data_IF_983536030828
#
_entry.id   IF_983536030828
#
_cell.length_a   1.000
_cell.length_b   1.000
_cell.length_c   1.000
_cell.angle_alpha   90.00
_cell.angle_beta   90.00
_cell.angle_gamma   90.00
#
_symmetry.space_group_name_H-M   'P 1'
#
loop_
_entity.id
_entity.type
_entity.pdbx_description
1 polymer ?
#
# COMPACT_ATOMS: atom_id res chain seq x y z
N UNK A 1 46.84 -24.38 51.04
CA UNK A 1 46.49 -24.14 51.91
C UNK A 1 44.75 -24.48 51.25
N UNK A 2 44.28 -25.45 52.07
CA UNK A 2 42.81 -25.61 51.98
C UNK A 2 42.36 -25.82 50.26
N UNK A 3 42.08 -27.21 49.45
CA UNK A 3 41.55 -27.88 49.73
C UNK A 3 39.61 -27.59 49.03
N UNK A 4 39.59 -27.89 47.56
CA UNK A 4 39.13 -29.04 47.06
C UNK A 4 37.60 -29.36 47.81
N UNK A 5 36.70 -29.87 46.88
CA UNK A 5 35.69 -30.96 46.95
C UNK A 5 34.38 -29.96 46.39
N UNK A 6 33.77 -30.57 45.36
CA UNK A 6 32.84 -32.26 45.12
C UNK A 6 31.94 -32.00 45.09
N UNK A 7 31.05 -32.57 44.24
CA UNK A 7 30.18 -33.56 43.97
C UNK A 7 28.35 -33.73 44.89
N UNK A 8 27.71 -33.29 43.77
CA UNK A 8 26.47 -34.16 43.61
C UNK A 8 25.51 -34.58 44.30
N UNK A 9 24.08 -34.51 43.97
CA UNK A 9 23.08 -35.55 44.05
C UNK A 9 22.36 -36.23 45.54
N UNK A 10 21.39 -35.55 45.43
CA UNK A 10 19.89 -36.74 45.38
C UNK A 10 18.76 -36.05 45.63
N UNK A 11 17.94 -36.20 44.88
CA UNK A 11 16.52 -37.28 44.85
C UNK A 11 15.36 -36.95 45.78
N UNK A 12 14.41 -37.18 44.96
CA UNK A 12 12.79 -37.84 45.65
C UNK A 12 12.33 -37.09 46.40
N UNK A 13 10.71 -37.17 46.52
CA UNK A 13 9.57 -37.96 45.83
C UNK A 13 8.63 -37.84 46.75
N UNK A 14 7.77 -37.69 46.91
CA UNK A 14 6.11 -38.31 47.57
C UNK A 14 5.00 -37.72 46.86
N UNK A 15 4.08 -37.96 46.07
CA UNK A 15 3.49 -38.90 46.28
C UNK A 15 1.70 -38.11 46.71
N UNK A 16 0.72 -38.37 45.55
CA UNK A 16 -0.77 -38.32 46.50
C UNK A 16 -1.49 -37.73 45.42
N UNK A 17 -1.81 -38.62 44.26
CA UNK A 17 -3.15 -38.41 43.71
C UNK A 17 -4.47 -39.62 44.44
N UNK A 18 -4.88 -38.35 44.81
CA UNK A 18 -6.26 -39.86 45.16
C UNK A 18 -7.53 -38.87 45.23
N UNK A 19 -8.44 -39.50 44.16
CA UNK A 19 -9.76 -38.58 43.23
C UNK A 19 -11.06 -38.95 44.37
N UNK A 20 -11.95 -38.23 44.13
CA UNK A 20 -13.39 -37.97 44.61
C UNK A 20 -13.99 -37.36 45.81
N UNK A 21 -14.24 -35.93 45.40
CA UNK A 21 -15.49 -36.24 45.79
C UNK A 21 -16.78 -35.58 44.42
N UNK A 22 -18.17 -36.79 44.18
CA UNK A 22 -18.91 -36.19 43.41
C UNK A 22 -19.62 -35.54 44.29
N UNK A 23 -19.73 -34.10 44.22
CA UNK A 23 -21.57 -33.45 44.70
C UNK A 23 -22.15 -33.29 43.51
N UNK A 24 -23.59 -33.91 43.24
CA UNK A 24 -24.27 -33.73 42.27
C UNK A 24 -25.25 -32.84 42.78
N UNK A 25 -24.76 -31.47 42.43
CA UNK A 25 -25.63 -30.50 41.75
C UNK A 25 -26.94 -30.80 41.17
N UNK A 26 -28.27 -31.01 41.37
CA UNK A 26 -29.09 -30.79 40.70
C UNK A 26 -29.60 -29.71 40.01
N UNK A 27 -29.54 -29.20 39.18
CA UNK A 27 -30.21 -27.84 38.88
C UNK A 27 -31.55 -28.29 37.77
N UNK A 28 -32.14 -28.30 37.79
CA UNK A 28 -33.26 -28.07 36.90
C UNK A 28 -33.77 -27.29 35.91
N UNK A 29 -33.14 -27.14 34.88
CA UNK A 29 -33.40 -25.91 34.15
C UNK A 29 -34.47 -25.96 32.66
N UNK A 30 -35.23 -25.90 32.91
CA UNK A 30 -36.91 -26.11 31.93
C UNK A 30 -36.06 -26.31 30.53
N UNK A 31 -36.71 -27.38 29.46
CA UNK A 31 -36.48 -27.26 27.95
C UNK A 31 -36.27 -26.09 27.53
N UNK A 32 -35.16 -25.84 27.25
CA UNK A 32 -34.52 -25.10 26.05
C UNK A 32 -35.52 -25.52 24.52
N UNK A 33 -36.65 -25.89 24.42
CA UNK A 33 -37.22 -25.68 23.15
C UNK A 33 -38.13 -24.22 23.21
N UNK A 34 -38.08 -23.70 22.35
CA UNK A 34 -38.54 -22.09 22.29
C UNK A 34 -37.87 -21.10 22.79
N UNK A 35 -36.17 -21.00 22.81
CA UNK A 35 -35.83 -20.02 22.16
C UNK A 35 -35.20 -19.99 21.00
N UNK A 36 -35.99 -18.92 20.07
CA UNK A 36 -35.87 -18.16 18.86
C UNK A 36 -34.30 -17.37 18.78
N UNK A 37 -33.43 -17.94 18.66
CA UNK A 37 -31.56 -17.86 18.20
C UNK A 37 -32.23 -17.13 16.77
N UNK A 38 -33.22 -16.08 17.10
CA UNK A 38 -32.81 -14.98 16.27
C UNK A 38 -32.63 -13.63 16.33
N UNK A 39 -30.49 -14.39 16.58
CA UNK A 39 -29.64 -13.13 16.75
C UNK A 39 -28.42 -13.36 15.82
N UNK A 40 -29.04 -12.38 14.71
CA UNK A 40 -27.97 -12.25 13.58
C UNK A 40 -28.44 -13.63 12.49
N UNK A 41 -29.71 -13.53 11.89
CA UNK A 41 -29.95 -13.88 10.65
C UNK A 41 -29.35 -13.11 9.79
N UNK A 42 -28.05 -12.94 9.28
CA UNK A 42 -27.93 -12.53 8.49
C UNK A 42 -28.26 -12.46 7.54
N UNK A 43 -28.66 -11.60 6.84
CA UNK A 43 -29.84 -11.27 5.69
C UNK A 43 -28.76 -11.40 4.34
N UNK A 44 -28.42 -13.50 4.36
CA UNK A 44 -27.64 -13.62 3.35
C UNK A 44 -28.50 -13.06 2.48
N UNK A 45 -27.53 -12.55 1.08
CA UNK A 45 -27.76 -11.98 0.30
C UNK A 45 -27.79 -13.18 -0.79
N UNK A 46 -29.24 -13.56 -1.18
CA UNK A 46 -29.37 -15.29 -1.65
C UNK A 46 -28.58 -15.58 -2.77
N UNK A 47 -28.85 -14.65 -3.56
CA UNK A 47 -28.91 -15.02 -5.23
C UNK A 47 -27.62 -14.68 -5.91
N UNK A 48 -26.91 -15.31 -6.99
CA UNK A 48 -25.87 -15.70 -7.79
C UNK A 48 -25.47 -13.71 -8.43
N UNK A 49 -27.02 -12.93 -8.72
CA UNK A 49 -27.11 -11.84 -8.92
C UNK A 49 -26.52 -10.83 -8.39
N UNK A 50 -26.41 -10.78 -7.24
CA UNK A 50 -26.18 -9.83 -6.40
C UNK A 50 -24.56 -9.88 -5.94
N UNK A 51 -24.20 -11.10 -5.57
CA UNK A 51 -22.80 -11.44 -5.60
C UNK A 51 -21.97 -10.92 -7.18
N UNK A 52 -22.58 -11.22 -7.99
CA UNK A 52 -22.45 -10.39 -9.37
C UNK A 52 -21.93 -8.93 -9.23
N UNK A 53 -22.74 -8.00 -8.86
CA UNK A 53 -22.87 -6.81 -8.79
C UNK A 53 -21.97 -6.33 -7.77
N UNK A 54 -21.36 -7.00 -6.67
CA UNK A 54 -20.79 -7.13 -5.58
C UNK A 54 -19.30 -6.94 -5.67
N UNK A 55 -19.30 -8.09 -6.76
CA UNK A 55 -18.07 -8.05 -7.57
C UNK A 55 -17.81 -7.17 -8.23
N UNK A 56 -18.53 -6.51 -9.04
CA UNK A 56 -18.13 -5.85 -10.14
C UNK A 56 -17.85 -4.25 -9.38
N UNK A 57 -18.82 -3.97 -8.43
CA UNK A 57 -18.69 -3.02 -7.58
C UNK A 57 -17.24 -2.82 -6.84
N UNK A 58 -16.82 -4.23 -6.10
CA UNK A 58 -15.29 -4.47 -5.73
C UNK A 58 -14.38 -4.27 -6.85
N UNK A 59 -14.52 -4.90 -8.57
CA UNK A 59 -13.55 -4.52 -8.86
C UNK A 59 -13.30 -2.95 -9.27
N UNK A 60 -14.35 -1.90 -9.64
CA UNK A 60 -14.80 -0.74 -9.79
C UNK A 60 -14.14 -0.06 -9.17
N UNK A 61 -14.29 -0.05 -7.78
CA UNK A 61 -13.57 0.84 -6.12
C UNK A 61 -11.97 0.41 -6.42
N UNK A 62 -11.29 -1.26 -6.49
CA UNK A 62 -9.89 -0.89 -6.63
C UNK A 62 -9.39 -0.49 -7.85
N UNK A 63 -10.09 -0.43 -9.33
CA UNK A 63 -9.79 0.40 -10.18
C UNK A 63 -9.49 1.64 -9.72
N UNK A 64 -10.44 2.45 -9.17
CA UNK A 64 -10.66 3.83 -8.67
C UNK A 64 -9.25 3.97 -7.82
N UNK A 65 -9.24 3.52 -7.01
CA UNK A 65 -8.02 3.62 -5.57
C UNK A 65 -6.94 3.74 -6.75
N UNK A 66 -6.62 2.80 -7.77
CA UNK A 66 -5.21 3.11 -8.68
C UNK A 66 -5.15 4.01 -9.20
N UNK A 67 -6.36 4.63 -10.16
CA UNK A 67 -6.21 5.54 -11.26
C UNK A 67 -6.30 7.10 -9.91
N UNK A 68 -6.70 7.11 -9.07
CA UNK A 68 -6.67 8.45 -8.00
C UNK A 68 -5.21 8.38 -7.76
N UNK A 69 -4.71 7.38 -7.04
CA UNK A 69 -3.29 7.42 -7.41
C UNK A 69 -2.33 7.55 -8.30
N UNK A 70 -2.44 7.17 -9.07
CA UNK A 70 -1.45 7.31 -10.49
C UNK A 70 -1.81 8.80 -11.12
N UNK A 71 -2.87 9.10 -10.90
CA UNK A 71 -2.97 10.88 -11.07
C UNK A 71 -2.27 11.70 -10.72
N UNK A 72 -2.60 11.53 -9.09
CA UNK A 72 -2.01 12.12 -8.09
C UNK A 72 -0.67 11.98 -8.27
N UNK A 73 0.01 11.08 -7.81
CA UNK A 73 1.64 11.08 -7.90
C UNK A 73 2.47 11.41 -9.49
N UNK A 74 1.64 11.23 -10.34
CA UNK A 74 1.87 11.71 -11.42
C UNK A 74 1.79 12.98 -11.84
N UNK A 75 1.03 13.74 -11.44
CA UNK A 75 0.66 15.04 -11.13
C UNK A 75 1.78 15.88 -10.26
N UNK A 76 2.03 15.52 -9.47
CA UNK A 76 3.36 16.26 -8.33
C UNK A 76 4.43 16.10 -9.37
N UNK A 77 4.44 14.55 -9.67
CA UNK A 77 6.02 14.64 -10.37
C UNK A 77 5.98 15.27 -11.45
N UNK A 78 5.32 15.64 -12.33
CA UNK A 78 5.36 16.17 -13.50
C UNK A 78 5.69 17.61 -12.71
N UNK A 79 4.74 17.77 -12.08
CA UNK A 79 4.91 19.87 -11.54
C UNK A 79 5.98 19.74 -10.70
N UNK A 80 6.73 18.90 -10.38
CA UNK A 80 8.26 19.27 -9.93
C UNK A 80 9.04 19.24 -11.05
N UNK A 81 9.33 18.15 -12.52
CA UNK A 81 10.15 18.49 -13.06
C UNK A 81 10.13 19.27 -14.15
N UNK A 82 8.51 19.84 -14.06
CA UNK A 82 9.00 21.32 -14.82
C UNK A 82 9.35 22.76 -14.11
N UNK A 83 9.15 22.76 -12.64
CA UNK A 83 10.05 23.83 -11.82
C UNK A 83 11.17 23.57 -11.30
N UNK A 84 11.43 22.37 -11.62
CA UNK A 84 13.04 22.05 -11.78
C UNK A 84 13.78 22.75 -13.05
N UNK A 85 12.99 22.35 -14.38
CA UNK A 85 13.60 22.62 -15.47
C UNK A 85 13.49 24.24 -15.54
N UNK A 86 12.24 25.02 -15.22
CA UNK A 86 11.96 26.29 -15.60
C UNK A 86 13.48 26.96 -14.29
N UNK A 87 13.46 26.41 -12.99
CA UNK A 87 14.31 26.81 -11.75
C UNK A 87 15.71 27.02 -12.84
N UNK A 88 15.83 25.95 -13.45
CA UNK A 88 17.51 25.95 -14.10
C UNK A 88 17.66 26.92 -14.79
N UNK A 89 16.73 27.29 -15.95
CA UNK A 89 16.88 27.82 -17.12
C UNK A 89 17.04 29.79 -16.59
N UNK A 90 16.04 29.91 -15.86
CA UNK A 90 16.09 31.12 -15.10
C UNK A 90 17.73 31.32 -14.39
N UNK A 91 17.82 30.34 -13.65
CA UNK A 91 19.58 30.53 -13.22
C UNK A 91 20.49 30.94 -14.15
N UNK A 92 20.35 30.35 -15.91
CA UNK A 92 21.09 30.24 -16.65
C UNK A 92 20.67 31.88 -17.57
N UNK A 93 19.86 32.13 -17.42
CA UNK A 93 19.28 33.59 -17.51
C UNK A 93 19.63 34.60 -17.06
N UNK A 94 19.57 34.56 -15.91
CA UNK A 94 20.06 35.39 -14.88
C UNK A 94 21.28 35.74 -14.56
N UNK A 95 22.04 34.96 -14.73
CA UNK A 95 23.41 34.61 -14.99
C UNK A 95 24.33 35.42 -16.53
N UNK A 96 23.26 35.01 -17.40
CA UNK A 96 23.45 35.54 -18.76
C UNK A 96 23.05 37.82 -18.65
N UNK A 97 22.28 38.31 -17.79
CA UNK A 97 22.08 39.47 -17.92
C UNK A 97 23.18 39.96 -16.96
N UNK A 98 24.32 39.75 -16.17
CA UNK A 98 25.57 40.11 -15.00
C UNK A 98 26.86 40.24 -16.07
N UNK A 99 26.48 40.12 -17.72
CA UNK A 99 27.30 39.83 -18.34
C UNK A 99 27.62 41.10 -19.28
N UNK A 100 28.71 42.38 -18.64
CA UNK A 100 29.30 43.13 -19.25
C UNK A 100 30.56 42.86 -19.39
N UNK A 101 31.03 42.80 -20.20
CA UNK A 101 32.49 43.09 -21.19
C UNK A 101 33.56 41.80 -20.94
N UNK A 102 33.61 40.69 -20.52
CA UNK A 102 35.04 40.15 -19.93
C UNK A 102 34.30 38.62 -19.91
N UNK A 103 33.96 37.93 -21.35
CA UNK A 103 33.54 36.53 -21.71
C UNK A 103 34.61 35.46 -21.43
N UNK A 104 34.70 35.48 -20.37
CA UNK A 104 35.44 33.93 -19.91
C UNK A 104 34.29 32.88 -20.22
N UNK A 105 35.34 32.23 -21.19
CA UNK A 105 34.22 31.26 -21.29
C UNK A 105 34.49 29.67 -20.41
N UNK A 106 35.60 29.51 -19.98
CA UNK A 106 35.83 28.02 -19.26
C UNK A 106 34.89 28.40 -17.90
N UNK A 107 34.64 29.59 -17.41
CA UNK A 107 33.70 30.34 -16.17
C UNK A 107 32.70 29.92 -16.43
N UNK A 108 32.31 30.06 -17.68
CA UNK A 108 30.47 30.36 -18.24
C UNK A 108 30.15 28.18 -18.87
N UNK A 109 31.43 27.80 -18.91
CA UNK A 109 30.97 26.37 -19.40
C UNK A 109 30.75 25.51 -17.95
N UNK A 110 31.90 25.75 -16.82
CA UNK A 110 31.87 25.41 -16.06
C UNK A 110 30.26 25.62 -14.87
N UNK A 111 29.76 26.48 -14.70
CA UNK A 111 28.42 27.33 -14.46
C UNK A 111 27.28 26.45 -15.16
N UNK A 112 27.49 26.08 -16.34
CA UNK A 112 26.22 25.98 -17.48
C UNK A 112 26.08 23.96 -16.92
N UNK A 113 27.25 23.74 -16.73
CA UNK A 113 27.57 22.30 -16.82
C UNK A 113 27.14 22.38 -15.10
N UNK A 114 27.30 22.71 -14.43
CA UNK A 114 27.00 22.34 -12.93
C UNK A 114 25.79 22.52 -12.42
N UNK A 115 24.78 23.94 -13.33
CA UNK A 115 23.88 23.58 -13.49
C UNK A 115 23.09 22.60 -13.93
N UNK A 116 23.32 22.36 -15.03
CA UNK A 116 22.50 21.00 -15.81
C UNK A 116 22.34 19.64 -15.00
N UNK A 117 23.76 19.52 -15.15
CA UNK A 117 23.86 18.14 -14.02
C UNK A 117 23.15 18.29 -12.20
N UNK A 118 22.96 19.25 -11.33
CA UNK A 118 22.00 20.39 -10.28
C UNK A 118 20.25 19.33 -11.51
N UNK A 119 20.22 20.00 -11.88
CA UNK A 119 19.04 19.54 -12.69
C UNK A 119 18.92 18.15 -12.91
N UNK A 120 19.54 17.54 -13.36
CA UNK A 120 19.84 15.88 -13.74
C UNK A 120 19.43 14.95 -12.72
N UNK A 121 20.08 15.42 -12.04
CA UNK A 121 20.62 14.67 -10.50
C UNK A 121 19.38 15.06 -9.67
N UNK A 122 18.42 16.18 -10.16
CA UNK A 122 16.87 16.08 -9.14
C UNK A 122 16.14 15.57 -10.07
N UNK A 123 16.08 15.30 -11.13
CA UNK A 123 14.94 14.63 -12.44
C UNK A 123 14.78 13.28 -11.62
N UNK A 124 16.60 12.54 -11.65
CA UNK A 124 16.49 11.19 -11.76
C UNK A 124 16.04 10.80 -10.40
N UNK A 125 16.40 11.15 -9.43
CA UNK A 125 16.34 11.17 -7.94
C UNK A 125 14.77 10.93 -7.58
N UNK A 126 14.28 12.58 -7.86
CA UNK A 126 12.38 12.06 -8.34
C UNK A 126 11.71 11.21 -9.20
N UNK A 127 12.18 10.82 -10.25
CA UNK A 127 11.72 9.68 -11.15
C UNK A 127 11.90 8.75 -10.16
N UNK A 128 13.34 8.33 -9.56
CA UNK A 128 13.33 6.88 -9.07
C UNK A 128 12.60 6.95 -7.86
N UNK A 129 11.93 7.88 -6.91
CA UNK A 129 11.16 7.78 -5.99
C UNK A 129 9.83 7.40 -6.47
N UNK A 130 9.54 8.12 -7.81
CA UNK A 130 8.14 8.03 -8.03
C UNK A 130 7.44 6.66 -8.25
N UNK A 131 9.08 6.13 -9.26
CA UNK A 131 8.70 4.97 -9.72
C UNK A 131 8.72 3.78 -8.35
N UNK A 132 9.16 3.64 -7.50
CA UNK A 132 9.34 2.85 -6.49
C UNK A 132 7.66 3.07 -5.73
N UNK A 133 7.34 4.13 -5.73
CA UNK A 133 6.01 4.59 -5.20
C UNK A 133 5.06 3.58 -5.99
N UNK A 134 5.10 4.00 -7.40
CA UNK A 134 4.67 3.10 -8.22
C UNK A 134 4.66 1.39 -8.32
N UNK A 135 5.73 0.95 -7.95
CA UNK A 135 5.80 -0.09 -7.98
C UNK A 135 5.12 -0.98 -6.30
N UNK A 136 5.39 -0.01 -5.57
CA UNK A 136 4.68 -0.76 -4.17
C UNK A 136 2.91 -0.51 -4.22
N UNK A 137 2.25 0.13 -4.87
CA UNK A 137 1.14 0.65 -5.00
C UNK A 137 0.58 -0.59 -5.87
N UNK A 138 1.30 -1.01 -7.55
CA UNK A 138 0.93 -2.02 -8.14
C UNK A 138 0.69 -3.46 -7.22
N UNK A 139 2.15 -3.75 -6.65
CA UNK A 139 2.02 -4.63 -5.48
C UNK A 139 0.81 -5.00 -5.00
N UNK A 140 0.11 -3.79 -4.05
CA UNK A 140 -1.24 -4.18 -3.70
C UNK A 140 -2.29 -4.40 -4.83
N UNK A 141 -2.34 -3.88 -5.88
CA UNK A 141 -3.46 -3.87 -7.17
C UNK A 141 -3.35 -5.30 -7.59
N UNK A 142 -1.51 -5.93 -7.63
CA UNK A 142 -1.87 -7.23 -8.23
C UNK A 142 -2.60 -8.30 -7.21
N UNK A 143 -2.33 -8.15 -5.70
CA UNK A 143 -3.02 -9.05 -5.06
C UNK A 143 -4.81 -8.72 -4.59
N UNK A 144 -4.68 -7.60 -5.46
CA UNK A 144 -6.21 -7.66 -4.97
C UNK A 144 -7.09 -7.84 -6.55
N UNK A 145 -6.12 -8.13 -7.66
CA UNK A 145 -7.00 -9.07 -8.15
C UNK A 145 -7.15 -10.14 -9.02
N UNK A 146 -5.77 -10.60 -7.75
CA UNK A 146 -5.89 -11.90 -7.79
C UNK A 146 -7.20 -12.87 -7.08
N UNK A 147 -7.38 -12.40 -6.00
CA UNK A 147 -8.68 -12.21 -5.00
C UNK A 147 -9.77 -12.12 -6.05
N UNK A 148 -10.33 -11.21 -6.72
CA UNK A 148 -10.96 -10.40 -7.77
C UNK A 148 -11.16 -11.85 -9.01
N UNK A 149 -10.56 -12.05 -9.48
CA UNK A 149 -10.22 -12.99 -10.75
C UNK A 149 -10.88 -14.73 -10.57
N UNK A 150 -10.53 -14.74 -8.47
CA UNK A 150 -10.91 -15.89 -7.99
C UNK A 150 -12.50 -16.35 -7.76
N UNK A 151 -12.75 -14.89 -7.36
CA UNK A 151 -14.52 -14.63 -6.80
C UNK A 151 -15.05 -14.87 -8.04
N UNK A 152 -14.75 -14.26 -9.67
CA UNK A 152 -15.09 -14.32 -10.49
C UNK A 152 -14.71 -15.56 -11.32
N UNK A 153 -14.02 -16.35 -11.07
CA UNK A 153 -14.30 -17.71 -11.25
C UNK A 153 -15.41 -18.48 -10.79
N UNK A 154 -15.34 -18.43 -9.46
CA UNK A 154 -16.04 -19.20 -8.85
C UNK A 154 -18.02 -18.57 -9.05
N UNK A 155 -18.37 -17.09 -9.39
CA UNK A 155 -19.28 -16.28 -9.81
C UNK A 155 -20.12 -17.23 -10.99
N UNK A 156 -18.68 -17.34 -11.94
CA UNK A 156 -19.02 -18.20 -13.35
C UNK A 156 -19.22 -19.63 -13.55
N UNK A 157 -18.94 -20.09 -12.46
CA UNK A 157 -19.46 -21.70 -12.35
C UNK A 157 -20.71 -21.55 -11.42
N UNK A 158 -21.23 -20.68 -10.75
CA UNK A 158 -22.56 -19.79 -9.92
C UNK A 158 -23.58 -20.14 -11.22
N UNK A 159 -23.25 -19.32 -12.06
CA UNK A 159 -23.95 -18.58 -13.01
C UNK A 159 -24.33 -20.08 -14.30
N UNK A 160 -22.86 -20.63 -14.40
CA UNK A 160 -23.51 -21.88 -15.34
C UNK A 160 -24.60 -22.92 -14.85
N UNK A 161 -23.87 -23.36 -13.17
CA UNK A 161 -24.80 -24.48 -12.83
C UNK A 161 -26.23 -24.03 -12.26
N UNK A 162 -26.49 -22.73 -12.50
CA UNK A 162 -27.87 -22.21 -11.91
C UNK A 162 -28.89 -21.55 -13.15
N UNK A 163 -28.21 -21.85 -14.39
CA UNK A 163 -28.62 -21.36 -15.66
C UNK A 163 -29.93 -21.77 -16.20
N UNK A 164 -30.01 -23.36 -16.04
CA UNK A 164 -31.16 -24.37 -16.38
C UNK A 164 -32.02 -24.26 -15.46
N UNK A 165 -32.19 -24.24 -14.34
CA UNK A 165 -32.63 -24.39 -13.36
C UNK A 165 -33.05 -23.46 -12.24
N UNK A 166 -32.41 -22.07 -12.23
CA UNK A 166 -32.66 -20.83 -11.29
C UNK A 166 -33.21 -20.93 -10.27
N UNK A 167 -33.26 -20.78 -9.07
CA UNK A 167 -33.74 -20.45 -8.19
C UNK A 167 -33.61 -21.92 -6.97
N UNK A 168 -34.18 -23.13 -8.01
CA UNK A 168 -33.86 -24.22 -7.47
C UNK A 168 -32.25 -24.89 -7.07
N UNK A 169 -31.45 -24.65 -7.83
CA UNK A 169 -30.34 -24.93 -8.39
C UNK A 169 -29.31 -23.76 -7.32
N UNK A 170 -29.75 -22.71 -7.23
CA UNK A 170 -29.19 -21.88 -5.66
C UNK A 170 -28.67 -22.90 -4.52
N UNK A 171 -29.76 -23.37 -4.29
CA UNK A 171 -29.88 -24.19 -2.91
C UNK A 171 -28.67 -25.19 -2.80
N UNK A 172 -28.44 -25.73 -3.79
CA UNK A 172 -27.77 -26.54 -3.53
C UNK A 172 -26.02 -26.52 -3.15
N UNK A 173 -25.79 -27.38 -1.99
CA UNK A 173 -24.63 -26.84 -1.45
C UNK A 173 -23.55 -26.64 -1.92
N UNK A 174 -23.19 -27.72 -3.42
CA UNK A 174 -22.19 -27.29 -4.22
C UNK A 174 -21.84 -25.37 -4.85
N UNK A 175 -23.25 -25.12 -4.92
CA UNK A 175 -23.45 -23.73 -5.32
C UNK A 175 -23.27 -22.56 -4.04
N UNK A 176 -24.16 -23.23 -2.79
CA UNK A 176 -23.73 -22.65 -1.52
C UNK A 176 -22.25 -22.12 -1.35
N UNK A 177 -21.70 -23.51 -1.33
CA UNK A 177 -20.04 -23.30 -1.08
C UNK A 177 -19.37 -22.36 -2.15
N UNK A 178 -19.25 -22.14 -2.92
CA UNK A 178 -18.90 -21.54 -4.19
C UNK A 178 -19.01 -20.21 -4.04
N UNK A 179 -20.49 -19.78 -3.87
CA UNK A 179 -20.72 -18.44 -3.59
C UNK A 179 -19.77 -17.74 -2.09
N UNK A 180 -20.41 -18.70 -0.83
CA UNK A 180 -19.83 -18.17 0.08
C UNK A 180 -18.18 -18.13 0.23
N UNK A 181 -17.51 -18.79 -0.70
CA UNK A 181 -15.78 -18.73 -1.12
C UNK A 181 -15.35 -17.20 -2.24
N UNK A 182 -16.94 -17.14 -3.16
CA UNK A 182 -16.22 -16.16 -3.84
C UNK A 182 -16.53 -14.72 -3.14
N UNK A 183 -17.73 -14.70 -1.83
CA UNK A 183 -18.16 -13.28 -1.09
C UNK A 183 -17.19 -13.32 -0.56
N UNK A 184 -16.22 -14.48 0.46
CA UNK A 184 -15.26 -14.29 1.26
C UNK A 184 -14.09 -13.82 0.65
N UNK A 185 -13.96 -14.47 -0.33
CA UNK A 185 -12.81 -13.05 -1.34
C UNK A 185 -12.97 -12.06 -1.83
N UNK A 186 -14.11 -11.57 -1.94
CA UNK A 186 -14.69 -9.79 -1.88
C UNK A 186 -14.55 -9.24 -1.09
N UNK A 187 -14.72 -9.83 0.27
CA UNK A 187 -14.61 -9.29 1.46
C UNK A 187 -13.20 -9.43 1.90
N UNK A 188 -12.41 -10.36 1.64
CA UNK A 188 -10.90 -9.60 2.06
C UNK A 188 -10.40 -8.72 0.70
N UNK A 189 -10.43 -8.19 -0.37
CA UNK A 189 -10.27 -7.43 -1.04
C UNK A 189 -10.81 -5.89 -0.32
N UNK A 190 -12.61 -6.11 0.03
CA UNK A 190 -12.70 -4.50 0.88
C UNK A 190 -11.60 -4.32 2.10
N UNK A 191 -11.75 -5.24 2.96
CA UNK A 191 -10.76 -4.86 3.84
C UNK A 191 -9.65 -4.59 3.71
N UNK A 192 -8.49 -5.54 2.19
CA UNK A 192 -7.37 -5.28 1.85
C UNK A 192 -7.37 -3.67 1.44
N UNK A 193 -8.29 -3.05 0.52
CA UNK A 193 -8.55 -1.77 -0.29
C UNK A 193 -8.47 -0.48 0.95
N UNK A 194 -9.20 -0.82 2.12
CA UNK A 194 -8.91 0.19 3.20
C UNK A 194 -7.60 0.31 3.69
N UNK A 195 -7.28 -1.02 3.75
CA UNK A 195 -5.40 -0.67 4.52
C UNK A 195 -5.23 -0.07 3.56
N UNK A 196 -4.97 -0.15 1.77
CA UNK A 196 -4.24 -0.20 0.75
C UNK A 196 -4.63 1.75 0.95
N UNK A 197 -5.69 2.50 1.24
CA UNK A 197 -6.11 3.92 0.82
C UNK A 197 -4.95 4.45 1.98
N UNK A 198 -5.15 4.31 3.46
CA UNK A 198 -4.15 4.54 4.15
C UNK A 198 -2.41 4.37 3.54
N UNK A 199 -2.23 3.15 3.27
CA UNK A 199 -0.69 3.29 2.79
C UNK A 199 -0.95 4.41 1.35
N UNK A 200 -1.55 4.42 0.47
CA UNK A 200 -1.65 5.18 -0.72
C UNK A 200 -1.34 6.69 -0.03
N UNK A 201 -2.07 6.91 1.11
CA UNK A 201 -2.01 8.83 1.89
C UNK A 201 -0.66 8.91 2.13
N UNK A 202 -0.25 8.04 3.25
CA UNK A 202 1.04 7.93 3.28
C UNK A 202 2.38 7.92 2.75
N UNK A 203 2.09 7.56 1.44
CA UNK A 203 3.13 7.13 0.28
C UNK A 203 2.81 8.71 -0.53
N UNK A 204 1.78 9.24 -0.58
CA UNK A 204 1.57 10.32 -1.40
C UNK A 204 2.14 11.53 -0.68
N UNK A 205 1.74 11.37 0.52
CA UNK A 205 2.56 12.52 1.89
C UNK A 205 3.57 12.02 1.96
N UNK A 206 4.73 11.30 1.81
CA UNK A 206 6.41 10.83 1.77
C UNK A 206 6.81 11.88 0.24
N UNK A 207 5.97 11.06 -0.46
CA UNK A 207 6.15 11.75 -2.29
C UNK A 207 6.39 12.98 -2.04
N UNK A 208 5.51 13.80 -1.65
CA UNK A 208 4.95 15.34 -1.27
C UNK A 208 6.56 15.77 -0.82
N UNK A 209 6.91 15.06 -0.10
CA UNK A 209 8.07 15.56 1.14
C UNK A 209 9.45 15.54 0.27
N UNK A 210 9.65 14.20 0.06
CA UNK A 210 10.84 13.97 -0.87
C UNK A 210 10.72 14.86 -2.01
N UNK A 211 9.96 15.44 -2.66
CA UNK A 211 9.94 16.07 -3.76
C UNK A 211 10.08 17.75 -3.46
N UNK A 212 9.55 18.16 -2.09
CA UNK A 212 9.77 19.39 -1.80
C UNK A 212 11.26 19.72 -1.12
N UNK A 213 11.84 18.05 -0.49
CA UNK A 213 13.48 18.52 -0.14
C UNK A 213 14.28 18.11 -1.21
N UNK A 214 13.72 17.50 -1.96
CA UNK A 214 15.04 18.24 -3.40
C UNK A 214 14.54 19.10 -3.88
N UNK A 215 12.95 19.59 -4.15
CA UNK A 215 13.09 21.27 -4.61
C UNK A 215 14.52 22.17 -3.46
N UNK A 216 14.25 22.16 -2.29
CA UNK A 216 14.78 22.86 -1.23
C UNK A 216 16.91 22.80 -1.67
N UNK A 217 17.08 21.04 -2.11
CA UNK A 217 18.49 20.91 -2.37
C UNK A 217 18.61 21.42 -4.09
N UNK A 218 17.88 21.34 -5.19
CA UNK A 218 18.22 22.35 -6.10
C UNK A 218 18.48 23.81 -5.96
N UNK A 219 17.46 24.05 -5.10
CA UNK A 219 18.09 26.09 -5.08
C UNK A 219 19.00 26.17 -4.27
N UNK A 220 19.22 25.35 -3.21
CA UNK A 220 20.87 25.26 -2.71
C UNK A 220 21.60 25.20 -3.47
N UNK A 221 21.99 24.25 -4.05
CA UNK A 221 23.18 23.78 -4.93
C UNK A 221 23.09 24.95 -6.36
N UNK A 222 22.22 25.12 -6.76
CA UNK A 222 21.99 26.48 -7.61
C UNK A 222 22.24 28.13 -7.78
N UNK A 223 22.41 28.22 -6.14
CA UNK A 223 22.51 29.35 -5.48
C UNK A 223 24.59 29.31 -5.41
N UNK A 224 24.49 27.88 -4.83
CA UNK A 224 26.22 28.03 -4.45
C UNK A 224 26.98 27.76 -5.90
N UNK A 225 26.12 27.44 -6.72
CA UNK A 225 27.14 27.44 -8.57
C UNK A 225 26.94 28.67 -8.89
N UNK A 226 26.17 29.44 -8.37
CA UNK A 226 25.80 31.45 -9.18
C UNK A 226 26.67 31.86 -8.16
N UNK A 227 27.33 31.77 -7.06
CA UNK A 227 28.48 32.36 -5.79
C UNK A 227 29.70 31.73 -6.63
N UNK A 228 30.04 30.46 -7.21
CA UNK A 228 31.01 30.15 -7.53
C UNK A 228 31.33 30.32 -9.05
N UNK A 229 30.38 30.92 -9.58
CA UNK A 229 30.25 31.51 -10.56
C UNK A 229 30.89 32.95 -10.81
N UNK A 230 30.19 33.79 -9.98
CA UNK A 230 30.88 35.19 -9.51
C UNK A 230 32.14 35.47 -9.15
N UNK A 231 32.07 33.96 -7.81
CA UNK A 231 33.89 34.14 -8.03
C UNK A 231 34.92 33.96 -8.86
N UNK A 232 34.82 32.68 -10.05
CA UNK A 232 35.08 32.87 -10.87
C UNK A 232 35.58 34.27 -11.53
N UNK A 233 34.50 34.72 -12.07
CA UNK A 233 34.39 36.02 -12.80
C UNK A 233 35.62 37.23 -11.84
N UNK A 234 35.70 37.32 -10.47
CA UNK A 234 36.34 38.11 -9.52
C UNK A 234 37.49 37.82 -9.40
N UNK A 235 38.10 36.47 -10.40
CA UNK A 235 39.49 36.32 -10.46
C UNK A 235 40.28 36.46 -11.93
#
# INVERSE_FOLDING_TARGET
MGARGCISCLLLLTCGQIVRSQDSLWVDVTDQSNQTLDEDADIEKRYTPELTEELMSAKADALLLFTEYTAIAGEELKSFLMNVTAYSDDAIRNADNVITSDYNSNCRSKFDSRIRTIQNDARRAASFSGENHHKFLLGHMIVMRMHLNKSETLVKKCTKAVRDCGISCETIPRVKRWRRQALEEIHRVREDMQHSRRSYKDLVLHARRKLNHLHKQVIKRSNDAVDKYHECLRR
#
